data_IF_693975744804
#
_entry.id   IF_693975744804
#
_cell.length_a   1.000
_cell.length_b   1.000
_cell.length_c   1.000
_cell.angle_alpha   90.00
_cell.angle_beta   90.00
_cell.angle_gamma   90.00
#
_symmetry.space_group_name_H-M   'P 1'
#
loop_
_entity.id
_entity.type
_entity.pdbx_description
1 polymer ?
#
# COMPACT_ATOMS: atom_id res chain seq x y z
N UNK A 1 -11.48 -4.48 8.96
CA UNK A 1 -12.57 -3.20 8.89
C UNK A 1 -11.97 -2.41 8.42
N UNK A 2 -12.58 -1.41 7.14
CA UNK A 2 -12.54 -1.11 5.90
C UNK A 2 -12.49 0.62 7.11
N UNK A 3 -10.95 0.91 7.28
CA UNK A 3 -11.06 2.36 8.01
C UNK A 3 -11.73 3.14 6.34
N UNK A 4 -12.43 3.77 7.55
CA UNK A 4 -13.71 5.38 6.48
C UNK A 4 -12.18 6.35 6.31
N UNK A 5 -11.29 6.12 5.43
CA UNK A 5 -10.16 6.52 5.38
C UNK A 5 -10.67 7.95 4.24
N UNK A 6 -10.18 9.29 4.48
CA UNK A 6 -10.81 9.99 3.24
C UNK A 6 -10.04 10.04 2.34
N UNK A 7 -10.87 10.00 1.31
CA UNK A 7 -10.50 9.59 -0.05
C UNK A 7 -9.71 10.73 -0.64
N UNK A 8 -8.53 10.22 -1.29
CA UNK A 8 -7.26 11.41 -1.15
C UNK A 8 -6.62 11.10 -0.16
N UNK A 9 -6.46 9.95 0.92
CA UNK A 9 -5.30 9.56 1.69
C UNK A 9 -3.94 9.00 1.53
N UNK A 10 -2.78 9.13 1.92
CA UNK A 10 -1.76 8.28 2.11
C UNK A 10 -2.39 6.54 2.37
N UNK A 11 -3.15 6.72 3.14
CA UNK A 11 -3.75 5.43 3.69
C UNK A 11 -5.11 4.63 2.73
N UNK A 12 -5.50 5.76 2.00
CA UNK A 12 -6.03 4.81 0.85
C UNK A 12 -6.10 4.07 -0.26
N UNK A 13 -4.55 5.12 -0.65
CA UNK A 13 -3.39 4.66 -1.40
C UNK A 13 -2.80 2.92 -0.63
N UNK A 14 -1.99 3.13 0.20
CA UNK A 14 -1.73 1.85 0.88
C UNK A 14 -3.29 0.73 0.84
N UNK A 15 -3.96 1.40 1.53
CA UNK A 15 -5.34 0.39 1.23
C UNK A 15 -5.35 -0.73 0.24
N UNK A 16 -5.28 0.14 -0.93
CA UNK A 16 -5.43 -0.13 -2.42
C UNK A 16 -4.64 -1.06 -3.05
N UNK A 17 -3.28 -0.36 -2.52
CA UNK A 17 -1.93 -0.99 -2.68
C UNK A 17 -2.14 -2.61 -1.99
N UNK A 18 -2.32 -2.73 -1.22
CA UNK A 18 -2.14 -3.84 -0.33
C UNK A 18 -3.70 -4.51 -0.74
N UNK A 19 -4.46 -4.08 -0.85
CA UNK A 19 -5.38 -5.43 -1.80
C UNK A 19 -5.11 -5.67 -3.37
N UNK A 20 -4.20 -4.87 -3.90
CA UNK A 20 -3.66 -5.29 -5.46
C UNK A 20 -2.43 -6.14 -5.00
N UNK A 21 -1.06 -5.83 -4.29
CA UNK A 21 -0.47 -6.60 -4.25
C UNK A 21 -0.35 -7.56 -3.10
N UNK A 22 -0.21 -8.95 -3.75
CA UNK A 22 -0.31 -9.99 -2.90
C UNK A 22 0.58 -10.07 -1.87
N UNK A 23 0.79 -10.86 -0.13
CA UNK A 23 1.71 -10.99 0.23
C UNK A 23 2.89 -11.98 -0.29
N UNK A 24 4.22 -11.25 -0.37
CA UNK A 24 5.56 -12.04 -1.31
C UNK A 24 5.49 -11.65 -2.76
N UNK A 25 4.26 -11.27 -3.36
CA UNK A 25 4.64 -10.49 -4.81
C UNK A 25 4.69 -8.71 -4.44
N UNK A 26 5.04 -8.30 -5.84
CA UNK A 26 5.71 -6.79 -5.97
C UNK A 26 4.83 -6.23 -7.68
N UNK A 27 4.62 -5.03 -7.18
CA UNK A 27 4.22 -4.18 -8.43
C UNK A 27 5.21 -3.38 -8.88
N UNK A 28 5.71 -3.16 -10.50
CA UNK A 28 6.19 -2.21 -10.08
C UNK A 28 6.06 -0.37 -10.15
N UNK A 29 6.61 0.46 -10.03
CA UNK A 29 6.62 1.02 -9.59
C UNK A 29 5.67 2.16 -10.62
N UNK A 30 5.98 2.04 -11.86
CA UNK A 30 5.17 2.47 -12.75
C UNK A 30 3.82 2.42 -12.59
N UNK A 31 3.63 1.01 -13.04
CA UNK A 31 1.90 0.72 -12.48
C UNK A 31 1.51 1.28 -11.49
N UNK A 32 1.98 1.19 -10.39
CA UNK A 32 1.71 1.37 -9.04
C UNK A 32 1.78 3.16 -8.93
N UNK A 33 2.35 4.12 -9.47
CA UNK A 33 1.56 5.51 -10.34
C UNK A 33 0.82 5.24 -10.98
N UNK A 34 0.11 4.58 -11.87
CA UNK A 34 -1.04 5.09 -13.13
C UNK A 34 -1.74 4.22 -12.36
N UNK A 35 -1.92 3.21 -11.72
CA UNK A 35 -3.33 2.70 -10.44
C UNK A 35 -3.61 4.05 -9.28
N UNK A 36 -2.53 4.24 -8.58
CA UNK A 36 -2.87 5.66 -8.12
C UNK A 36 -3.23 7.01 -8.62
N UNK A 37 -2.88 7.42 -10.11
CA UNK A 37 -3.47 8.00 -10.69
C UNK A 37 -5.09 8.01 -11.52
N UNK A 38 -5.12 6.94 -11.33
CA UNK A 38 -6.58 6.61 -11.68
C UNK A 38 -7.45 6.50 -10.77
N UNK A 39 -7.16 6.01 -9.73
CA UNK A 39 -7.89 5.91 -8.52
C UNK A 39 -7.95 7.14 -7.63
N UNK A 40 -7.25 7.83 -7.73
CA UNK A 40 -7.10 8.78 -6.44
C UNK A 40 -6.20 9.68 -7.25
N UNK A 41 -6.94 10.73 -7.60
CA UNK A 41 -6.62 12.08 -8.86
C UNK A 41 -6.49 13.51 -7.50
N UNK A 42 -6.49 13.34 -6.67
CA UNK A 42 -6.79 14.44 -5.40
C UNK A 42 -5.03 14.16 -4.44
N UNK A 43 -4.67 13.21 -4.56
CA UNK A 43 -3.60 13.28 -4.29
C UNK A 43 -2.38 13.83 -4.13
N UNK A 44 -1.86 14.75 -4.56
CA UNK A 44 -1.05 15.79 -5.41
C UNK A 44 0.13 14.50 -6.33
N UNK A 45 1.56 14.38 -6.58
CA UNK A 45 1.43 13.59 -7.81
C UNK A 45 1.84 12.42 -7.18
N UNK A 46 0.97 11.37 -7.90
CA UNK A 46 1.58 9.41 -7.47
C UNK A 46 2.56 9.37 -6.81
N UNK A 47 3.63 9.47 -8.14
CA UNK A 47 4.93 9.11 -7.22
C UNK A 47 5.79 9.96 -6.17
N UNK A 48 5.03 11.10 -5.38
CA UNK A 48 5.25 11.56 -4.39
C UNK A 48 4.38 10.60 -3.23
N UNK A 49 3.07 10.42 -3.53
CA UNK A 49 2.41 9.79 -2.89
C UNK A 49 2.97 8.56 -2.26
N UNK A 50 3.78 7.46 -3.47
CA UNK A 50 4.59 6.24 -2.93
C UNK A 50 5.90 6.49 -2.54
N UNK A 51 6.33 7.57 -2.79
CA UNK A 51 7.48 8.20 -2.10
C UNK A 51 7.18 8.02 -0.94
N UNK A 52 6.56 8.76 -0.23
CA UNK A 52 5.87 9.18 1.06
C UNK A 52 5.23 7.68 1.87
N UNK A 53 4.93 6.71 1.10
CA UNK A 53 4.88 5.30 1.35
C UNK A 53 5.87 4.38 1.74
N UNK A 54 6.88 4.44 0.47
CA UNK A 54 7.96 4.14 1.30
C UNK A 54 9.16 4.99 2.19
N UNK A 55 8.96 6.30 2.10
CA UNK A 55 9.65 6.84 2.96
C UNK A 55 9.18 6.61 4.83
N UNK A 56 7.85 6.40 5.15
CA UNK A 56 7.04 5.70 6.42
C UNK A 56 7.42 4.41 6.42
N UNK A 57 7.77 3.35 5.80
CA UNK A 57 8.16 1.90 5.50
C UNK A 57 6.74 1.09 5.45
N UNK A 58 5.94 1.78 4.78
CA UNK A 58 4.74 1.14 4.54
C UNK A 58 4.89 0.44 3.31
N UNK A 59 5.76 0.44 2.26
CA UNK A 59 6.36 0.28 0.58
C UNK A 59 7.70 -0.13 1.14
N UNK A 60 8.09 -1.12 0.87
CA UNK A 60 9.71 -0.67 0.23
C UNK A 60 10.45 -1.11 -0.95
N UNK A 61 11.06 -0.62 -1.93
CA UNK A 61 11.41 -0.65 -3.30
C UNK A 61 12.94 -1.51 -3.36
N UNK A 62 12.46 -2.33 -4.34
CA UNK A 62 13.80 -3.57 -4.93
C UNK A 62 13.97 -3.46 -6.42
N UNK A 63 14.77 -2.95 -6.69
CA UNK A 63 15.00 -3.27 -8.23
C UNK A 63 13.38 -3.17 -9.18
N UNK A 64 12.95 -1.19 -9.30
CA UNK A 64 11.78 -1.16 -9.47
C UNK A 64 10.72 -1.36 -9.55
N UNK A 65 10.50 -2.72 -8.52
CA UNK A 65 9.72 -2.87 -8.16
C UNK A 65 9.18 -2.42 -6.13
N UNK A 66 7.57 -2.43 -6.33
CA UNK A 66 7.25 -2.03 -5.30
C UNK A 66 6.86 -3.23 -4.13
N UNK A 67 7.01 -3.62 -3.10
CA UNK A 67 6.60 -4.61 -2.19
C UNK A 67 5.81 -3.81 -1.16
N UNK A 68 4.52 -4.59 -0.57
CA UNK A 68 4.17 -4.39 0.60
C UNK A 68 5.02 -4.71 1.77
N UNK A 69 5.09 -4.04 2.82
CA UNK A 69 6.14 -4.12 4.18
C UNK A 69 5.15 -5.13 4.79
N UNK A 70 4.92 -6.05 4.77
CA UNK A 70 4.27 -6.85 5.56
C UNK A 70 4.61 -6.76 6.96
N UNK A 71 4.06 -5.79 8.03
CA UNK A 71 4.19 -5.96 9.37
C UNK A 71 3.40 -7.22 9.72
N UNK A 72 4.78 -7.98 10.36
CA UNK A 72 4.06 -9.67 11.11
C UNK A 72 3.34 -8.55 12.19
N UNK A 73 1.83 -8.21 11.86
CA UNK A 73 0.77 -8.16 12.57
C UNK A 73 0.92 -9.26 13.79
N UNK A 74 1.65 -8.56 14.93
CA UNK A 74 1.76 -10.11 15.90
C UNK A 74 -0.02 -10.13 15.95
N UNK A 75 -1.12 -9.63 15.62
CA UNK A 75 -2.48 -10.25 15.84
C UNK A 75 -2.53 -11.30 14.93
N UNK A 76 -1.64 -12.29 15.22
CA UNK A 76 -2.52 -14.23 14.56
C UNK A 76 -3.77 -13.76 15.82
N UNK A 77 -4.97 -13.51 14.65
CA UNK A 77 -6.41 -14.04 15.16
C UNK A 77 -6.16 -15.59 15.40
N UNK A 78 -5.14 -15.48 16.57
CA UNK A 78 -5.44 -16.94 17.20
C UNK A 78 -6.99 -17.04 17.81
N UNK A 79 -7.65 -17.43 16.89
CA UNK A 79 -8.96 -18.25 16.94
C UNK A 79 -8.20 -19.43 17.20
N UNK A 80 -7.77 -20.15 18.76
CA UNK A 80 -7.43 -21.00 19.21
C UNK A 80 -8.81 -21.41 20.08
N UNK A 81 -9.15 -22.75 19.31
CA UNK A 81 -10.65 -22.87 19.66
C UNK A 81 -10.09 -24.07 21.14
N UNK A 82 -11.03 -23.25 22.25
CA UNK A 82 -10.68 -24.12 23.56
C UNK A 82 -11.94 -23.45 24.37
#
# INVERSE_FOLDING_TARGET
MRRNRPPGSLGAVYDMLYEEIEPGESIEVDTAVTKVRETERSVGTAEHVIGRLVDRGYLYKVDGQLYITEHRDGSQDSKSEQ
#
